data_IF_993396713460
#
_entry.id   IF_993396713460
#
_cell.length_a   1.000
_cell.length_b   1.000
_cell.length_c   1.000
_cell.angle_alpha   90.00
_cell.angle_beta   90.00
_cell.angle_gamma   90.00
#
_symmetry.space_group_name_H-M   'P 1'
#
loop_
_entity.id
_entity.type
_entity.pdbx_description
1 polymer ?
#
# COMPACT_ATOMS: atom_id res chain seq x y z
N UNK A 1 23.24 -28.20 -10.68
CA UNK A 1 21.79 -27.51 -10.24
C UNK A 1 20.93 -28.19 -9.00
N UNK A 2 21.92 -27.58 -7.74
CA UNK A 2 20.65 -27.86 -6.95
C UNK A 2 19.49 -27.30 -6.84
N UNK A 3 18.70 -28.33 -7.08
CA UNK A 3 17.24 -28.51 -6.22
C UNK A 3 17.40 -27.67 -4.75
N UNK A 4 17.26 -26.68 -4.50
CA UNK A 4 16.82 -26.29 -3.11
C UNK A 4 15.20 -26.50 -2.90
N UNK A 5 15.54 -27.39 -1.97
CA UNK A 5 14.15 -27.91 -1.36
C UNK A 5 13.24 -26.53 -0.85
N UNK A 6 12.65 -26.34 -1.80
CA UNK A 6 11.70 -25.13 -1.47
C UNK A 6 11.17 -25.75 -0.11
N UNK A 7 10.90 -25.24 0.65
CA UNK A 7 10.27 -24.92 1.96
C UNK A 7 8.78 -23.51 2.16
N UNK A 8 8.01 -24.90 2.41
CA UNK A 8 6.46 -23.77 2.76
C UNK A 8 6.87 -22.99 3.17
N UNK A 9 7.65 -22.37 3.62
CA UNK A 9 7.87 -20.59 4.01
C UNK A 9 7.96 -19.90 3.08
N UNK A 10 8.44 -20.27 1.71
CA UNK A 10 7.94 -19.22 0.42
C UNK A 10 6.25 -19.08 0.48
N UNK A 11 5.22 -19.78 0.84
CA UNK A 11 3.71 -19.81 0.23
C UNK A 11 3.61 -18.66 1.92
N UNK A 12 3.83 -18.87 3.07
CA UNK A 12 3.89 -17.90 4.01
C UNK A 12 4.47 -16.05 3.76
N UNK A 13 5.74 -16.08 2.74
CA UNK A 13 6.03 -14.97 2.10
C UNK A 13 4.47 -14.35 1.39
N UNK A 14 3.90 -15.51 0.06
CA UNK A 14 2.98 -15.35 -0.54
C UNK A 14 1.77 -14.54 0.09
N UNK A 15 1.22 -15.13 1.00
CA UNK A 15 0.38 -15.00 2.30
C UNK A 15 0.53 -13.38 2.99
N UNK A 16 1.75 -13.33 3.22
CA UNK A 16 2.18 -11.82 3.80
C UNK A 16 1.51 -10.77 2.30
N UNK A 17 2.36 -11.42 1.27
CA UNK A 17 2.06 -10.10 0.35
C UNK A 17 0.60 -9.82 0.08
N UNK A 18 -0.03 -11.12 -0.10
CA UNK A 18 -1.84 -10.69 -0.57
C UNK A 18 -2.08 -9.62 0.77
N UNK A 19 -1.91 -10.02 2.21
CA UNK A 19 -2.01 -9.68 3.18
C UNK A 19 -2.05 -7.97 3.31
N UNK A 20 -0.62 -7.86 3.17
CA UNK A 20 -0.15 -6.07 2.94
C UNK A 20 -0.81 -5.71 1.83
N UNK A 21 -0.77 -6.54 0.89
CA UNK A 21 -2.23 -5.94 -0.83
C UNK A 21 -3.46 -5.37 -0.74
N UNK A 22 -4.02 -6.35 0.58
CA UNK A 22 -5.13 -6.52 0.85
C UNK A 22 -5.32 -5.17 1.50
N UNK A 23 -4.79 -5.09 2.63
CA UNK A 23 -4.55 -3.80 3.95
C UNK A 23 -4.63 -2.67 2.87
N UNK A 24 -3.84 -2.25 2.13
CA UNK A 24 -3.31 -1.46 1.25
C UNK A 24 -4.25 -0.20 0.70
N UNK A 25 -5.07 -1.69 0.11
CA UNK A 25 -6.15 -1.11 -0.75
C UNK A 25 -7.68 -0.86 0.01
N UNK A 26 -7.77 -1.94 1.13
CA UNK A 26 -8.82 -0.86 1.75
C UNK A 26 -8.43 -0.39 2.61
N UNK A 27 -7.46 1.00 2.87
CA UNK A 27 -7.16 1.82 3.35
C UNK A 27 -7.08 2.53 1.61
N UNK A 28 -7.11 2.57 0.79
CA UNK A 28 -7.37 3.38 -0.32
C UNK A 28 -8.95 3.62 -0.01
N UNK A 29 -10.12 2.60 -0.38
CA UNK A 29 -11.33 2.59 0.03
C UNK A 29 -11.75 3.56 0.99
N UNK A 30 -11.37 3.05 2.35
CA UNK A 30 -11.40 3.47 3.31
C UNK A 30 -12.08 4.83 3.54
N UNK A 31 -10.82 5.91 2.49
CA UNK A 31 -11.15 6.63 2.47
C UNK A 31 -12.14 7.51 1.14
N UNK A 32 -12.17 6.99 0.56
CA UNK A 32 -13.57 6.88 -0.12
C UNK A 32 -15.00 6.90 0.32
N UNK A 33 -15.39 6.12 1.43
CA UNK A 33 -16.21 5.73 2.18
C UNK A 33 -16.59 6.71 2.89
N UNK A 34 -15.25 7.30 3.55
CA UNK A 34 -15.28 8.50 4.65
C UNK A 34 -15.61 10.08 4.52
N UNK A 35 -15.34 9.46 2.66
CA UNK A 35 -15.32 11.16 1.79
C UNK A 35 -16.95 11.64 2.45
N UNK A 36 -18.21 11.67 1.91
CA UNK A 36 -19.14 12.28 2.37
C UNK A 36 -19.30 12.33 3.56
N UNK A 37 -18.94 11.90 4.59
CA UNK A 37 -18.91 12.34 6.17
C UNK A 37 -17.78 13.40 6.40
N UNK A 38 -16.80 13.51 5.67
CA UNK A 38 -15.71 14.19 6.06
C UNK A 38 -16.46 15.77 5.42
N UNK A 39 -17.22 15.50 3.98
CA UNK A 39 -16.88 16.65 3.71
C UNK A 39 -18.00 17.40 4.47
N UNK A 40 -19.26 16.77 4.54
CA UNK A 40 -20.49 17.35 5.52
C UNK A 40 -19.84 18.19 7.02
N UNK A 41 -18.55 17.04 7.99
CA UNK A 41 -18.52 18.11 8.89
C UNK A 41 -17.66 19.38 8.86
N UNK A 42 -16.19 18.66 7.73
CA UNK A 42 -15.21 20.05 7.45
C UNK A 42 -16.27 20.78 6.47
N UNK A 43 -16.81 20.86 5.73
CA UNK A 43 -17.53 21.92 4.59
C UNK A 43 -16.88 21.87 3.37
N UNK A 44 -16.24 20.49 3.16
CA UNK A 44 -15.22 20.08 2.15
C UNK A 44 -16.14 19.98 0.45
N UNK A 45 -15.50 20.31 -0.45
CA UNK A 45 -16.09 20.62 -1.89
C UNK A 45 -15.92 19.23 -2.39
N UNK A 46 -16.61 18.59 -3.21
CA UNK A 46 -16.00 17.36 -4.11
C UNK A 46 -14.31 17.93 -4.93
N UNK A 47 -13.78 19.14 -4.90
CA UNK A 47 -13.22 19.57 -5.90
C UNK A 47 -11.90 19.42 -4.22
N UNK A 48 -12.41 19.67 -3.35
CA UNK A 48 -10.87 19.69 -2.52
C UNK A 48 -10.75 18.30 -1.98
N UNK A 49 -11.58 17.02 -2.03
CA UNK A 49 -11.49 16.02 -1.91
C UNK A 49 -10.66 15.43 -2.95
N UNK A 50 -10.95 15.73 -4.10
CA UNK A 50 -10.01 15.37 -5.34
C UNK A 50 -8.66 15.94 -5.45
N UNK A 51 -8.50 17.24 -4.68
CA UNK A 51 -6.90 17.52 -4.28
C UNK A 51 -6.51 16.71 -3.56
N UNK A 52 -6.76 16.38 -2.49
CA UNK A 52 -6.61 16.23 -1.02
C UNK A 52 -6.51 14.50 -1.47
N UNK A 53 -7.08 13.38 -2.66
CA UNK A 53 -6.90 12.39 -3.59
C UNK A 53 -5.55 12.45 -4.47
N UNK A 54 -5.47 13.70 -5.01
CA UNK A 54 -4.64 14.23 -5.76
C UNK A 54 -2.97 13.72 -5.40
N UNK A 55 -3.32 14.68 -4.33
CA UNK A 55 -1.86 14.93 -3.25
C UNK A 55 -1.55 13.35 -2.68
N UNK A 56 -2.01 12.11 -2.39
CA UNK A 56 -1.84 11.16 -2.32
C UNK A 56 -1.22 10.33 -3.76
N UNK A 57 -1.55 10.09 -4.70
CA UNK A 57 -0.99 10.15 -5.92
C UNK A 57 -0.34 10.36 -6.12
N UNK A 58 0.45 11.84 -5.88
CA UNK A 58 1.30 12.37 -6.31
C UNK A 58 2.86 12.00 -5.27
N UNK A 59 2.45 11.84 -4.55
CA UNK A 59 3.22 11.42 -2.94
C UNK A 59 3.97 9.97 -3.59
N UNK A 60 2.82 8.95 -4.11
CA UNK A 60 3.01 7.68 -4.57
C UNK A 60 3.85 7.70 -5.76
N UNK A 61 3.40 8.21 -6.74
CA UNK A 61 4.55 8.18 -7.99
C UNK A 61 5.89 9.04 -8.10
N UNK A 62 6.01 9.59 -6.93
CA UNK A 62 7.43 10.33 -7.18
C UNK A 62 8.04 9.67 -6.33
N UNK A 63 7.60 8.45 -5.50
CA UNK A 63 8.24 8.14 -4.06
C UNK A 63 8.42 6.45 -4.69
N UNK A 64 7.80 5.94 -5.94
CA UNK A 64 7.84 4.50 -6.74
C UNK A 64 9.38 4.27 -6.88
N UNK A 65 9.80 5.25 -7.84
CA UNK A 65 11.34 4.47 -8.25
C UNK A 65 12.13 4.88 -7.26
N UNK A 66 12.08 6.05 -5.85
CA UNK A 66 13.16 6.13 -4.90
C UNK A 66 12.51 4.93 -4.26
N UNK A 67 11.64 4.55 -3.58
CA UNK A 67 11.05 3.35 -3.28
C UNK A 67 12.05 1.86 -3.02
N UNK A 68 11.92 1.92 -4.75
CA UNK A 68 12.36 0.30 -5.75
C UNK A 68 14.03 0.16 -5.25
N UNK A 69 14.53 1.41 -5.65
CA UNK A 69 16.04 1.44 -4.96
C UNK A 69 16.28 1.49 -3.85
N UNK A 70 15.81 1.62 -2.91
CA UNK A 70 15.72 1.25 -1.91
C UNK A 70 15.54 0.01 -1.28
N UNK A 71 14.51 -1.06 -1.85
CA UNK A 71 14.36 -2.34 -2.05
C UNK A 71 15.09 -2.98 -2.46
N UNK A 72 16.30 -2.32 -3.41
CA UNK A 72 17.01 -3.03 -3.58
C UNK A 72 18.58 -3.00 -2.92
N UNK A 73 19.14 -1.96 -2.35
CA UNK A 73 20.14 -1.56 -1.78
C UNK A 73 19.77 -2.03 -0.38
N UNK A 74 18.84 -2.00 0.20
CA UNK A 74 18.57 -1.96 1.66
C UNK A 74 17.85 -2.93 1.77
N UNK A 75 17.35 -4.40 1.22
CA UNK A 75 16.58 -5.43 0.78
C UNK A 75 15.24 -5.10 1.13
N UNK A 76 14.19 -6.16 0.70
CA UNK A 76 13.11 -5.99 0.58
C UNK A 76 12.39 -5.68 1.96
N UNK A 77 12.83 -6.73 2.97
CA UNK A 77 12.22 -7.01 4.52
C UNK A 77 12.61 -5.68 5.03
N UNK A 78 13.19 -5.29 4.95
CA UNK A 78 13.75 -3.40 5.49
C UNK A 78 12.90 -2.24 5.39
N UNK A 79 12.80 -2.20 4.21
CA UNK A 79 11.88 -1.18 2.97
C UNK A 79 10.54 -1.75 3.16
N UNK A 80 9.88 -2.92 3.41
CA UNK A 80 8.49 -3.38 3.33
C UNK A 80 8.37 -2.96 5.08
N UNK A 81 9.09 -3.28 5.81
CA UNK A 81 9.02 -3.20 7.39
C UNK A 81 8.65 -1.41 7.57
N UNK A 82 9.48 -0.99 7.25
CA UNK A 82 9.52 0.37 7.08
C UNK A 82 7.91 1.41 6.91
N UNK A 83 7.84 0.83 4.88
CA UNK A 83 7.03 0.87 4.47
C UNK A 83 5.24 0.95 5.26
N UNK A 84 5.48 -0.01 5.59
CA UNK A 84 4.13 -0.62 6.56
C UNK A 84 4.38 0.48 7.66
N UNK A 85 4.77 0.54 8.42
CA UNK A 85 4.85 1.54 9.88
C UNK A 85 4.82 2.77 9.40
N UNK A 86 5.54 3.43 8.62
CA UNK A 86 5.32 4.53 8.01
C UNK A 86 3.57 5.10 7.61
N UNK A 87 3.27 4.23 6.83
CA UNK A 87 1.61 4.09 6.53
C UNK A 87 0.83 4.14 7.60
N UNK A 88 0.84 3.09 8.22
CA UNK A 88 0.35 2.99 9.46
C UNK A 88 0.07 3.89 10.38
N UNK A 89 1.21 4.73 10.54
CA UNK A 89 1.37 5.84 11.74
C UNK A 89 0.20 7.11 10.74
N UNK A 90 1.07 7.71 9.46
CA UNK A 90 -0.35 8.56 8.33
C UNK A 90 -1.74 8.04 8.53
N UNK A 91 -2.14 6.45 8.21
CA UNK A 91 -3.39 6.27 8.72
C UNK A 91 -3.92 6.67 9.94
N UNK A 92 -3.53 7.02 11.12
CA UNK A 92 -3.80 7.03 12.07
C UNK A 92 -3.86 8.87 12.14
N UNK A 93 -2.80 9.60 11.61
CA UNK A 93 -2.69 10.55 11.61
C UNK A 93 -4.20 10.91 11.07
N UNK A 94 -4.49 10.78 9.95
CA UNK A 94 -5.64 10.73 9.16
C UNK A 94 -6.71 11.19 9.96
N UNK A 95 -6.82 10.75 11.31
CA UNK A 95 -8.38 10.98 12.17
C UNK A 95 -8.01 11.90 12.73
N UNK A 96 -7.30 12.15 12.91
CA UNK A 96 -6.92 13.75 13.57
C UNK A 96 -6.53 14.85 12.78
N UNK A 97 -6.48 14.81 11.64
CA UNK A 97 -6.70 15.68 10.49
C UNK A 97 -7.89 16.46 10.50
N UNK A 98 -7.54 18.34 10.79
CA UNK A 98 -8.60 19.21 10.68
C UNK A 98 -9.21 20.31 10.00
N UNK A 99 -8.44 20.26 8.73
CA UNK A 99 -8.21 20.97 7.56
C UNK A 99 -7.75 20.69 6.23
N UNK A 100 -8.30 21.53 5.22
CA UNK A 100 -7.73 20.80 3.68
C UNK A 100 -6.24 20.55 3.61
N UNK A 101 -5.54 21.52 3.78
CA UNK A 101 -4.12 21.21 4.29
C UNK A 101 -3.21 20.63 5.00
N UNK A 102 -3.71 19.96 6.33
CA UNK A 102 -3.56 18.66 7.16
C UNK A 102 -3.81 17.76 6.43
N UNK A 103 -5.17 17.43 5.97
CA UNK A 103 -5.77 16.43 4.70
C UNK A 103 -4.48 15.88 3.94
N UNK A 104 -4.12 16.83 3.02
CA UNK A 104 -3.73 17.01 2.01
C UNK A 104 -2.21 16.45 2.42
N UNK A 105 -1.31 17.03 3.72
CA UNK A 105 -0.60 16.82 3.50
C UNK A 105 -0.27 15.40 4.23
N UNK A 106 -1.09 14.71 5.08
CA UNK A 106 -1.42 13.24 5.44
C UNK A 106 -1.46 12.36 4.33
N UNK A 107 -1.89 12.39 3.62
CA UNK A 107 -1.88 12.06 2.04
C UNK A 107 -0.90 11.82 1.32
N UNK A 108 -0.40 12.80 1.16
CA UNK A 108 1.00 13.25 0.49
C UNK A 108 1.47 12.05 1.37
N UNK A 109 2.27 12.05 2.39
CA UNK A 109 3.01 11.56 3.32
C UNK A 109 2.80 10.11 3.48
N UNK A 110 1.04 9.76 3.79
CA UNK A 110 0.91 8.70 3.60
C UNK A 110 1.23 7.50 2.37
N UNK A 111 1.30 8.34 0.64
CA UNK A 111 1.35 7.65 -0.47
C UNK A 111 3.04 7.87 0.00
N UNK A 112 3.35 8.83 -0.07
CA UNK A 112 5.32 8.61 -0.12
C UNK A 112 5.76 6.69 0.91
N UNK A 113 4.68 6.88 1.82
CA UNK A 113 4.89 5.25 3.00
C UNK A 113 4.85 4.39 2.20
N UNK A 114 3.56 4.38 1.36
CA UNK A 114 3.11 3.20 0.63
C UNK A 114 3.84 2.69 -0.56
N UNK A 115 4.27 3.90 -1.65
CA UNK A 115 5.07 3.83 -2.72
C UNK A 115 6.06 2.70 -2.76
N UNK A 116 7.02 2.62 -1.79
CA UNK A 116 8.10 1.18 -1.63
C UNK A 116 7.68 -0.26 -1.39
N UNK A 117 6.28 -0.68 -1.21
CA UNK A 117 5.19 -1.58 -1.28
C UNK A 117 5.50 -2.71 -2.14
N UNK A 118 5.16 -2.12 -3.60
CA UNK A 118 5.15 -3.51 -4.69
C UNK A 118 6.42 -3.57 -5.22
N UNK A 119 7.41 -2.54 -4.97
CA UNK A 119 8.82 -2.60 -5.63
C UNK A 119 9.62 -4.01 -4.50
N UNK A 120 9.09 -3.47 -3.38
CA UNK A 120 9.53 -4.62 -2.37
C UNK A 120 9.04 -5.94 -2.21
N UNK A 121 7.24 -5.92 -2.89
CA UNK A 121 7.04 -6.87 -2.96
C UNK A 121 7.26 -7.70 -4.42
N UNK A 122 7.69 -7.48 -5.28
CA UNK A 122 8.31 -7.39 -6.32
C UNK A 122 9.67 -8.19 -6.06
N UNK A 123 10.49 -7.87 -5.59
CA UNK A 123 12.00 -8.47 -5.42
C UNK A 123 11.64 -9.45 -4.55
N UNK A 124 10.65 -9.58 -3.76
CA UNK A 124 10.83 -10.70 -2.69
C UNK A 124 10.26 -11.81 -3.54
N UNK A 125 8.69 -11.95 -4.61
CA UNK A 125 8.78 -12.61 -5.32
C UNK A 125 9.79 -13.53 -5.96
N UNK A 126 10.70 -12.28 -6.27
CA UNK A 126 11.99 -12.99 -7.41
C UNK A 126 13.13 -13.56 -6.60
N UNK A 127 13.16 -12.79 -5.36
CA UNK A 127 14.13 -13.75 -4.35
C UNK A 127 13.76 -15.06 -4.02
N UNK A 128 12.08 -15.39 -3.87
CA UNK A 128 11.63 -16.46 -3.35
C UNK A 128 10.97 -17.52 -4.05
N UNK A 129 10.40 -17.04 -4.88
CA UNK A 129 9.89 -18.22 -6.05
C UNK A 129 10.78 -18.09 -7.68
N UNK A 130 10.62 -19.73 -7.86
CA UNK A 130 11.36 -20.25 -9.18
C UNK A 130 10.63 -19.06 -10.84
N UNK A 131 10.96 -19.17 -11.44
CA UNK A 131 11.05 -18.56 -12.80
C UNK A 131 9.50 -19.22 -13.30
N UNK A 132 8.97 -19.99 -13.33
CA UNK A 132 7.79 -21.18 -13.41
C UNK A 132 6.66 -20.58 -12.45
N UNK A 133 6.80 -20.38 -11.51
CA UNK A 133 6.17 -19.87 -10.42
C UNK A 133 5.91 -18.41 -10.00
N UNK A 134 6.51 -17.41 -10.66
CA UNK A 134 6.33 -16.04 -10.60
C UNK A 134 4.81 -15.56 -10.72
N UNK A 135 4.43 -16.08 -12.11
CA UNK A 135 2.74 -15.43 -12.25
C UNK A 135 2.11 -15.87 -11.28
N UNK A 136 2.09 -17.02 -10.34
CA UNK A 136 1.08 -17.30 -9.20
C UNK A 136 1.45 -16.17 -7.80
N UNK A 137 2.56 -16.02 -7.76
CA UNK A 137 2.43 -14.41 -6.82
C UNK A 137 2.56 -13.65 -6.94
N UNK A 138 2.70 -12.92 -8.31
CA UNK A 138 2.10 -11.95 -9.03
C UNK A 138 0.23 -11.88 -8.74
N UNK A 139 -0.34 -12.91 -8.91
CA UNK A 139 -1.37 -13.36 -8.82
C UNK A 139 -2.15 -13.36 -7.41
N UNK A 140 -1.20 -13.68 -6.48
CA UNK A 140 -1.16 -13.08 -5.21
C UNK A 140 -1.56 -11.63 -5.15
N UNK A 141 -0.50 -10.82 -5.14
CA UNK A 141 -0.53 -9.45 -4.95
C UNK A 141 -2.36 -8.63 -5.82
N UNK A 142 -2.47 -9.64 -7.32
CA UNK A 142 -3.59 -8.64 -7.70
C UNK A 142 -5.05 -9.06 -7.03
N UNK A 143 -4.66 -11.11 -6.56
CA UNK A 143 -5.97 -11.12 -5.80
C UNK A 143 -6.05 -9.74 -4.50
N UNK A 144 -5.37 -9.99 -3.40
CA UNK A 144 -5.13 -9.09 -2.36
C UNK A 144 -5.38 -7.54 -3.06
N UNK A 145 -5.03 -6.66 -4.07
CA UNK A 145 -5.10 -5.58 -4.74
C UNK A 145 -6.95 -5.60 -4.85
N UNK A 146 -7.73 -6.36 -5.33
CA UNK A 146 -9.24 -6.71 -5.71
C UNK A 146 -10.26 -6.93 -4.36
N UNK A 147 -9.46 -7.58 -3.75
CA UNK A 147 -10.40 -8.00 -2.64
C UNK A 147 -10.70 -7.42 -1.48
N UNK A 148 -9.41 -6.24 -1.75
CA UNK A 148 -9.26 -5.54 -0.65
C UNK A 148 -10.66 -4.13 -0.62
N UNK A 149 -10.81 -3.54 -1.72
CA UNK A 149 -12.03 -2.39 -2.36
C UNK A 149 -13.35 -3.41 -2.22
N UNK A 150 -13.23 -5.09 -2.42
CA UNK A 150 -14.72 -5.61 -2.20
C UNK A 150 -15.14 -5.35 -0.78
N UNK A 151 -14.41 -5.86 -0.02
CA UNK A 151 -14.48 -6.31 1.41
C UNK A 151 -14.68 -4.54 2.54
N UNK A 152 -13.48 -3.69 1.97
CA UNK A 152 -13.61 -2.14 2.74
C UNK A 152 -14.88 -1.76 2.97
N UNK A 153 -16.06 -1.49 1.79
CA UNK A 153 -17.35 -1.04 2.00
C UNK A 153 -18.13 -1.58 3.08
N UNK A 154 -17.94 -3.01 3.16
CA UNK A 154 -19.04 -3.81 4.03
C UNK A 154 -18.37 -3.61 5.37
N UNK A 155 -17.31 -3.45 5.39
CA UNK A 155 -16.85 -3.70 7.31
C UNK A 155 -16.12 -1.96 7.80
N UNK A 156 -16.83 -0.84 6.86
CA UNK A 156 -17.05 0.58 7.64
C UNK A 156 -18.03 0.10 7.45
#
# INVERSE_FOLDING_TARGET
MERKTMTNFRWKVAWLIFAISFVSYMDRVNLSVATPVIMQEFGFTKIDMGLIQSFFFAGYALFQVPGGMMAERFGHRLTGSLAVVWWSVFTALTAVASGKFSFATVRLLFGVGEAPIYPAAAIAGHRWFNKGEKGKVSSFILNGCFFGPVVGPAVT
#
